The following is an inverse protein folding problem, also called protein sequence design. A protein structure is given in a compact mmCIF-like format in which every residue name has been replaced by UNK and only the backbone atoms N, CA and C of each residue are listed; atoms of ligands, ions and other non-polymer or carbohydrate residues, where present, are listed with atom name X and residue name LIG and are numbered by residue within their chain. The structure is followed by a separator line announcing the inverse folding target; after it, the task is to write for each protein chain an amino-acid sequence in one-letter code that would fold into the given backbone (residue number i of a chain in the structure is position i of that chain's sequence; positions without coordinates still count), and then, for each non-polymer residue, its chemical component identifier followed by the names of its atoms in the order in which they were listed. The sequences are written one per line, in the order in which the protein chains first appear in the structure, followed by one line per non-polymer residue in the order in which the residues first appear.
data_IF_556692704063
#
_entry.id   IF_556692704063
#
_cell.length_a   1.000
_cell.length_b   1.000
_cell.length_c   1.000
_cell.angle_alpha   90.00
_cell.angle_beta   90.00
_cell.angle_gamma   90.00
#
_symmetry.space_group_name_H-M   'P 1'
#
loop_
_entity.id
_entity.type
_entity.pdbx_description
1 polymer ?
#
# COMPACT_ATOMS: atom_id res chain seq x y z
N UNK A 1 65.63 -20.21 -13.88
CA UNK A 1 64.19 -21.52 -13.23
C UNK A 1 62.66 -20.46 -12.72
N UNK A 2 61.32 -20.27 -13.39
CA UNK A 2 60.73 -19.72 -13.36
C UNK A 2 59.43 -20.38 -12.58
N UNK A 3 59.02 -20.61 -11.38
CA UNK A 3 58.20 -21.01 -10.73
C UNK A 3 56.73 -20.59 -11.40
N UNK A 4 55.68 -21.33 -11.65
CA UNK A 4 54.37 -21.15 -11.84
C UNK A 4 53.58 -20.98 -10.88
N UNK A 5 52.65 -20.37 -10.34
CA UNK A 5 51.66 -20.42 -9.85
C UNK A 5 50.28 -21.55 -9.67
N UNK A 6 50.08 -22.60 -9.16
CA UNK A 6 48.74 -23.60 -9.37
C UNK A 6 47.63 -22.89 -9.80
N UNK A 7 46.64 -23.41 -10.37
CA UNK A 7 45.74 -23.12 -11.04
C UNK A 7 44.30 -23.54 -9.79
N UNK A 8 44.39 -22.43 -9.01
CA UNK A 8 42.37 -23.25 -8.29
C UNK A 8 41.90 -23.64 -8.93
N UNK A 9 41.17 -24.43 -9.43
CA UNK A 9 39.49 -24.33 -10.42
C UNK A 9 38.53 -23.92 -9.44
N UNK A 10 37.83 -23.47 -9.49
CA UNK A 10 36.00 -22.89 -8.89
C UNK A 10 35.33 -23.79 -8.63
N UNK A 11 34.96 -24.73 -7.68
CA UNK A 11 34.12 -25.97 -7.53
C UNK A 11 32.63 -25.33 -7.52
N UNK A 12 32.12 -25.38 -8.81
CA UNK A 12 30.85 -25.06 -8.56
C UNK A 12 30.26 -26.17 -8.32
N UNK A 13 29.29 -26.09 -6.90
CA UNK A 13 28.76 -26.60 -6.67
C UNK A 13 27.20 -26.86 -7.59
N UNK A 14 27.05 -27.80 -8.49
CA UNK A 14 25.71 -28.49 -8.49
C UNK A 14 24.32 -27.92 -7.51
N UNK A 15 23.92 -27.33 -7.80
CA UNK A 15 22.83 -27.26 -6.41
C UNK A 15 21.79 -28.60 -7.91
N UNK A 16 21.37 -29.34 -6.86
CA UNK A 16 20.76 -30.42 -7.25
C UNK A 16 18.75 -29.59 -7.82
N UNK A 17 18.85 -30.01 -8.69
CA UNK A 17 17.25 -29.43 -9.93
C UNK A 17 16.20 -29.99 -8.83
N UNK A 18 16.17 -30.81 -8.40
CA UNK A 18 15.35 -31.56 -7.43
C UNK A 18 14.79 -30.50 -6.68
N UNK A 19 15.53 -30.05 -5.82
CA UNK A 19 15.57 -29.04 -4.47
C UNK A 19 14.95 -27.85 -5.07
N UNK A 20 15.43 -27.02 -6.55
CA UNK A 20 15.09 -26.21 -7.27
C UNK A 20 13.35 -26.48 -7.61
N UNK A 21 13.24 -27.44 -7.99
CA UNK A 21 11.66 -27.97 -8.64
C UNK A 21 10.37 -28.19 -7.66
N UNK A 22 11.07 -28.91 -6.21
CA UNK A 22 10.34 -28.57 -4.91
C UNK A 22 9.69 -27.43 -4.63
N UNK A 23 11.06 -26.06 -4.33
CA UNK A 23 10.50 -25.06 -3.89
C UNK A 23 9.92 -24.29 -4.80
N UNK A 24 9.88 -24.51 -6.48
CA UNK A 24 9.06 -23.80 -7.09
C UNK A 24 7.62 -24.45 -7.37
N UNK A 25 7.69 -25.89 -7.07
CA UNK A 25 6.37 -26.23 -6.56
C UNK A 25 5.72 -25.94 -5.65
N UNK A 26 6.52 -25.28 -4.66
CA UNK A 26 5.60 -24.97 -3.62
C UNK A 26 4.81 -23.79 -3.44
N UNK A 27 5.99 -22.83 -4.37
CA UNK A 27 5.43 -21.59 -4.58
C UNK A 27 4.21 -21.53 -5.46
N UNK A 28 4.13 -22.44 -6.49
CA UNK A 28 2.89 -22.22 -7.36
C UNK A 28 1.90 -22.82 -6.44
N UNK A 29 2.22 -24.12 -5.52
CA UNK A 29 0.86 -23.89 -5.02
C UNK A 29 0.34 -23.21 -3.88
N UNK A 30 1.25 -22.19 -3.58
CA UNK A 30 0.92 -20.59 -2.77
C UNK A 30 -0.08 -19.67 -3.65
N UNK A 31 0.09 -19.90 -4.81
CA UNK A 31 -0.42 -18.71 -6.12
C UNK A 31 -2.33 -19.21 -6.12
N UNK A 32 -2.81 -20.16 -5.84
CA UNK A 32 -3.92 -20.96 -6.07
C UNK A 32 -4.50 -20.58 -4.63
N UNK A 33 -3.99 -19.59 -3.61
CA UNK A 33 -4.58 -19.52 -2.63
C UNK A 33 -4.62 -18.20 -2.50
N UNK A 34 -4.12 -17.37 -3.40
CA UNK A 34 -4.60 -15.53 -3.18
C UNK A 34 -5.60 -15.34 -3.74
N UNK A 35 -6.64 -15.22 -2.46
CA UNK A 35 -7.94 -14.58 -2.23
C UNK A 35 -7.81 -12.94 -3.58
N UNK A 36 -8.97 -13.05 -4.58
CA UNK A 36 -8.69 -11.91 -5.26
C UNK A 36 -9.22 -10.87 -4.27
N UNK A 37 -8.26 -9.59 -4.49
CA UNK A 37 -8.56 -8.44 -3.97
C UNK A 37 -10.10 -7.80 -4.46
N UNK A 38 -10.49 -7.71 -3.77
CA UNK A 38 -11.90 -7.34 -4.04
C UNK A 38 -11.79 -5.73 -4.58
N UNK A 39 -10.36 -4.88 -4.43
CA UNK A 39 -10.67 -4.02 -4.97
C UNK A 39 -10.56 -3.23 -6.47
N UNK A 40 -9.89 -5.09 -6.83
CA UNK A 40 -9.59 -4.74 -8.26
C UNK A 40 -11.08 -5.73 -8.91
N UNK A 41 -12.01 -5.88 -8.41
CA UNK A 41 -13.55 -6.21 -9.10
C UNK A 41 -13.56 -4.74 -10.23
N UNK A 42 -14.49 -5.63 -11.53
CA UNK A 42 -14.45 -4.69 -12.76
C UNK A 42 -13.61 -4.74 -13.26
N UNK A 43 -12.40 -5.02 -13.32
CA UNK A 43 -11.19 -4.72 -14.52
C UNK A 43 -10.41 -3.48 -13.32
N UNK A 44 -10.45 -3.09 -12.95
CA UNK A 44 -9.85 -2.30 -11.83
C UNK A 44 -8.09 -2.90 -11.91
N UNK A 45 -7.37 -1.70 -11.91
CA UNK A 45 -5.91 -2.29 -11.82
C UNK A 45 -5.10 -1.19 -10.62
N UNK A 46 -4.44 -1.84 -9.95
CA UNK A 46 -3.50 -1.06 -8.54
C UNK A 46 -2.98 0.33 -9.68
N UNK A 47 -2.54 1.55 -9.33
CA UNK A 47 -1.93 2.26 -10.29
C UNK A 47 -0.82 2.64 -8.73
N UNK A 48 -1.37 2.81 -7.80
CA UNK A 48 -0.54 3.06 -6.79
C UNK A 48 -1.25 2.42 -5.53
N UNK A 49 -0.16 2.30 -4.30
CA UNK A 49 -0.75 1.84 -2.93
C UNK A 49 0.34 2.11 -2.10
N UNK A 50 0.43 2.69 -0.78
CA UNK A 50 1.08 3.14 -0.13
C UNK A 50 0.30 3.37 1.45
N UNK A 51 1.16 3.46 2.42
CA UNK A 51 0.95 4.11 3.77
C UNK A 51 1.02 5.55 3.82
N UNK A 52 0.39 6.95 3.91
CA UNK A 52 0.44 7.88 3.82
C UNK A 52 0.04 8.60 5.35
N UNK A 53 0.80 9.62 5.83
CA UNK A 53 0.58 10.09 6.94
C UNK A 53 -0.42 11.43 6.60
N UNK A 54 -2.27 11.27 7.22
CA UNK A 54 -2.96 11.75 7.04
C UNK A 54 -2.93 12.83 8.56
N UNK A 55 -3.68 14.01 8.69
CA UNK A 55 -4.33 14.34 9.67
C UNK A 55 -5.87 14.35 9.79
N UNK A 56 -6.60 13.35 10.62
CA UNK A 56 -7.35 13.43 10.45
C UNK A 56 -8.42 14.07 11.70
N UNK A 57 -9.06 14.87 11.04
CA UNK A 57 -10.35 15.70 11.68
C UNK A 57 -11.64 15.14 11.45
N UNK A 58 -12.73 15.78 12.78
CA UNK A 58 -14.26 14.88 11.91
C UNK A 58 -14.81 16.52 12.58
N UNK A 59 -16.04 16.84 11.20
CA UNK A 59 -16.54 17.96 11.58
C UNK A 59 -17.83 17.71 12.25
N UNK A 60 -17.98 18.57 12.81
CA UNK A 60 -19.13 18.77 13.61
C UNK A 60 -20.03 19.58 13.02
N UNK A 61 -21.45 19.19 12.00
CA UNK A 61 -22.30 20.05 11.39
C UNK A 61 -21.37 20.72 10.43
N UNK A 62 -21.84 21.53 9.85
CA UNK A 62 -21.46 22.72 8.77
C UNK A 62 -19.97 23.41 8.84
N UNK A 63 -19.32 23.31 10.59
CA UNK A 63 -18.28 24.04 10.51
C UNK A 63 -17.02 23.47 10.70
N UNK A 64 -16.06 24.22 10.02
CA UNK A 64 -14.79 23.37 10.27
C UNK A 64 -14.27 23.15 11.05
N UNK A 65 -13.60 22.16 10.99
CA UNK A 65 -12.92 21.47 12.07
C UNK A 65 -11.97 22.48 12.71
N UNK A 66 -11.68 22.99 14.13
CA UNK A 66 -11.32 24.61 14.70
C UNK A 66 -9.96 23.28 15.41
N UNK A 67 -10.27 22.06 15.93
CA UNK A 67 -8.91 21.50 16.46
C UNK A 67 -8.33 20.64 15.48
N UNK A 68 -6.65 20.81 15.72
CA UNK A 68 -5.75 19.90 14.99
C UNK A 68 -6.19 18.51 15.06
N UNK A 69 -6.08 17.61 13.82
CA UNK A 69 -6.74 16.11 14.33
C UNK A 69 -5.43 15.73 14.63
N UNK A 70 -6.04 14.44 14.44
CA UNK A 70 -5.20 13.15 14.91
C UNK A 70 -4.10 12.59 13.88
N UNK A 71 -2.84 12.26 14.21
CA UNK A 71 -2.09 12.09 13.05
C UNK A 71 -1.63 10.47 12.44
N UNK A 72 -2.05 9.99 11.46
CA UNK A 72 -2.78 8.38 11.88
C UNK A 72 -1.78 8.17 9.83
N UNK A 73 -1.19 6.76 10.10
CA UNK A 73 -1.08 6.48 8.69
C UNK A 73 -2.13 5.64 7.92
N UNK A 74 -2.20 6.19 6.96
CA UNK A 74 -3.64 5.74 5.98
C UNK A 74 -3.17 5.48 4.72
N UNK A 75 -3.46 3.75 4.57
CA UNK A 75 -2.99 2.94 3.49
C UNK A 75 -4.48 3.77 2.75
N UNK A 76 -3.28 4.21 1.11
CA UNK A 76 -3.85 4.60 0.27
C UNK A 76 -3.37 4.06 -0.98
N UNK A 77 -5.10 3.41 -1.95
CA UNK A 77 -4.77 2.69 -3.00
C UNK A 77 -5.53 3.55 -4.05
N UNK A 78 -4.74 3.22 -5.16
CA UNK A 78 -4.98 4.20 -6.48
C UNK A 78 -5.42 2.99 -7.20
N UNK A 79 -6.39 3.04 -7.78
CA UNK A 79 -6.76 2.05 -9.43
C UNK A 79 -7.51 2.52 -10.29
N UNK A 80 -7.14 1.84 -11.16
CA UNK A 80 -7.39 2.80 -12.17
C UNK A 80 -8.18 1.84 -13.13
N UNK A 81 -9.36 2.15 -14.12
CA UNK A 81 -9.78 1.27 -14.87
C UNK A 81 -9.95 1.79 -16.30
N UNK A 82 -9.46 0.80 -17.80
CA UNK A 82 -9.08 1.18 -18.75
C UNK A 82 -7.50 0.87 -19.03
N UNK A 83 -6.72 1.27 -20.21
CA UNK A 83 -5.49 1.05 -20.39
C UNK A 83 -4.66 2.02 -20.23
N UNK A 84 -3.45 2.07 -20.21
CA UNK A 84 -2.34 2.50 -19.51
C UNK A 84 -2.30 4.19 -20.26
N UNK A 85 -2.42 5.42 -20.10
CA UNK A 85 -2.69 6.22 -21.24
C UNK A 85 -4.36 6.54 -21.87
N UNK A 86 -4.94 5.58 -20.97
CA UNK A 86 -6.46 5.85 -21.89
C UNK A 86 -7.82 5.41 -20.35
N UNK A 87 -7.08 6.00 -19.75
CA UNK A 87 -8.26 5.44 -18.30
C UNK A 87 -9.40 6.22 -18.72
N UNK A 88 -10.83 5.22 -17.84
CA UNK A 88 -12.12 5.50 -17.98
C UNK A 88 -11.99 6.05 -16.94
N UNK A 89 -11.88 5.51 -16.02
CA UNK A 89 -12.04 5.51 -14.78
C UNK A 89 -11.09 5.59 -13.53
N UNK A 90 -11.27 6.00 -12.33
CA UNK A 90 -10.26 6.26 -11.41
C UNK A 90 -10.85 5.86 -9.69
N UNK A 91 -10.57 5.11 -8.94
CA UNK A 91 -10.97 4.84 -7.79
C UNK A 91 -9.89 4.98 -6.54
N UNK A 92 -10.32 5.68 -5.12
CA UNK A 92 -9.12 6.15 -4.67
C UNK A 92 -9.74 5.56 -3.17
N UNK A 93 -9.02 4.28 -3.17
CA UNK A 93 -9.55 4.24 -1.90
C UNK A 93 -9.18 4.24 -0.34
N UNK A 94 -9.54 4.59 0.80
CA UNK A 94 -8.68 4.89 2.30
C UNK A 94 -8.93 3.59 3.13
N UNK A 95 -7.86 3.31 3.75
CA UNK A 95 -7.92 1.95 4.63
C UNK A 95 -7.16 2.32 5.96
N UNK A 96 -6.78 1.93 6.99
CA UNK A 96 -6.43 2.39 8.17
C UNK A 96 -6.31 0.73 8.86
N UNK A 97 -4.76 0.62 9.65
CA UNK A 97 -4.98 -0.56 10.29
C UNK A 97 -5.10 0.02 11.69
N UNK A 98 -5.12 0.75 12.18
CA UNK A 98 -5.73 1.29 13.43
C UNK A 98 -7.29 0.89 13.85
N UNK A 99 -7.74 0.93 12.37
CA UNK A 99 -9.75 1.16 12.89
C UNK A 99 -10.03 0.55 11.52
N UNK A 100 -10.30 -0.96 12.07
CA UNK A 100 -10.45 -1.95 10.50
C UNK A 100 -11.92 -1.79 9.52
N UNK A 101 -12.73 -0.52 10.20
CA UNK A 101 -14.03 -0.13 9.76
C UNK A 101 -13.60 1.13 8.88
N UNK A 102 -13.17 1.44 8.80
CA UNK A 102 -12.12 3.10 8.49
C UNK A 102 -12.09 2.15 6.83
N UNK A 103 -12.91 2.72 5.89
CA UNK A 103 -13.01 2.30 4.62
C UNK A 103 -13.72 3.96 3.95
N UNK A 104 -12.90 4.20 2.95
CA UNK A 104 -13.15 5.43 2.17
C UNK A 104 -13.24 5.36 0.84
N UNK A 105 -14.05 5.88 -0.10
CA UNK A 105 -14.13 5.52 -1.25
C UNK A 105 -14.21 7.01 -2.20
N UNK A 106 -13.82 7.51 -3.09
CA UNK A 106 -13.61 8.50 -4.40
C UNK A 106 -13.47 7.82 -5.54
N UNK A 107 -14.59 7.88 -6.90
CA UNK A 107 -14.66 7.76 -7.73
C UNK A 107 -15.05 8.63 -8.51
N UNK A 108 -14.11 8.20 -9.56
CA UNK A 108 -14.15 9.09 -10.77
C UNK A 108 -14.20 9.16 -11.89
N UNK A 109 -15.23 9.42 -12.85
CA UNK A 109 -15.11 8.64 -14.08
C UNK A 109 -14.66 10.09 -14.84
N UNK A 110 -14.55 10.34 -16.15
CA UNK A 110 -14.50 11.59 -17.27
C UNK A 110 -15.13 12.51 -16.84
N UNK A 111 -16.52 12.89 -16.92
CA UNK A 111 -17.11 13.47 -16.57
C UNK A 111 -17.09 14.41 -15.22
N UNK A 112 -17.22 13.48 -14.43
CA UNK A 112 -17.07 13.59 -12.75
C UNK A 112 -15.36 14.80 -12.86
N UNK A 113 -14.27 14.23 -13.70
CA UNK A 113 -12.80 14.90 -14.03
C UNK A 113 -13.47 15.94 -14.49
N UNK A 114 -13.88 16.46 -15.29
CA UNK A 114 -14.45 17.66 -16.10
C UNK A 114 -14.26 18.30 -15.10
N UNK A 115 -15.89 18.07 -13.66
CA UNK A 115 -16.35 19.08 -12.66
C UNK A 115 -15.58 19.40 -12.01
N UNK A 116 -14.55 18.47 -11.76
CA UNK A 116 -13.63 19.02 -10.40
C UNK A 116 -12.54 19.79 -11.23
N UNK A 117 -11.93 19.60 -12.04
CA UNK A 117 -11.03 20.28 -13.29
C UNK A 117 -11.45 21.91 -13.34
N UNK A 118 -12.74 22.10 -13.57
CA UNK A 118 -13.34 23.45 -13.61
C UNK A 118 -13.64 24.30 -11.97
N UNK A 119 -13.74 23.15 -11.41
CA UNK A 119 -14.12 23.83 -10.07
C UNK A 119 -12.41 24.02 -8.84
N UNK A 120 -11.85 23.36 -9.82
CA UNK A 120 -10.76 23.87 -8.69
C UNK A 120 -9.52 24.17 -9.69
N UNK A 121 -9.77 24.49 -10.68
CA UNK A 121 -8.77 25.21 -12.29
C UNK A 121 -7.74 24.54 -12.13
N UNK A 122 -8.19 23.36 -12.53
CA UNK A 122 -6.50 22.26 -12.41
C UNK A 122 -6.32 22.21 -14.12
N UNK A 123 -4.80 22.26 -14.05
CA UNK A 123 -4.19 22.69 -15.55
C UNK A 123 -3.88 21.63 -15.89
N UNK A 124 -4.47 20.12 -15.63
CA UNK A 124 -3.91 18.54 -16.26
C UNK A 124 -5.16 17.72 -16.69
N UNK A 125 -4.91 17.26 -17.62
CA UNK A 125 -6.09 16.50 -18.55
C UNK A 125 -6.17 15.07 -17.50
N UNK A 126 -7.19 14.07 -17.54
CA UNK A 126 -7.82 12.98 -16.92
C UNK A 126 -6.58 11.70 -16.87
N UNK A 127 -5.69 11.85 -18.27
CA UNK A 127 -4.95 10.48 -18.06
C UNK A 127 -3.53 11.10 -16.67
N UNK A 128 -3.49 12.52 -16.87
CA UNK A 128 -2.29 12.82 -16.05
C UNK A 128 -2.81 13.23 -14.47
N UNK A 129 -4.13 13.35 -14.43
CA UNK A 129 -4.23 12.57 -12.96
C UNK A 129 -4.23 11.94 -11.92
N UNK A 130 -4.07 10.63 -12.15
CA UNK A 130 -3.33 9.67 -11.51
C UNK A 130 -2.40 10.47 -10.59
N UNK A 131 -1.16 10.58 -11.62
CA UNK A 131 0.27 11.02 -11.57
C UNK A 131 0.51 12.32 -10.85
N UNK A 132 -0.93 13.12 -10.54
CA UNK A 132 -0.88 14.20 -9.61
C UNK A 132 -0.90 13.73 -8.39
N UNK A 133 -1.98 12.82 -8.24
CA UNK A 133 -2.73 12.26 -6.88
C UNK A 133 -1.32 12.26 -6.28
N UNK A 134 -0.44 11.05 -7.04
CA UNK A 134 0.29 10.15 -6.34
C UNK A 134 1.79 11.13 -6.02
N UNK A 135 1.99 12.43 -6.84
CA UNK A 135 3.15 13.29 -6.22
C UNK A 135 2.48 13.80 -5.13
N UNK A 136 1.13 14.11 -4.81
CA UNK A 136 0.53 15.21 -3.93
C UNK A 136 1.22 14.00 -2.38
N UNK A 137 0.91 12.50 -2.67
CA UNK A 137 0.81 11.35 -1.50
C UNK A 137 2.23 11.56 -1.32
N UNK A 138 3.01 11.09 -2.58
CA UNK A 138 4.80 11.20 -2.20
C UNK A 138 4.82 12.21 -1.60
N UNK A 139 4.89 13.53 -1.70
CA UNK A 139 4.84 14.60 -1.01
C UNK A 139 4.79 14.76 0.46
N UNK A 140 3.78 14.68 0.89
CA UNK A 140 3.56 13.93 2.01
C UNK A 140 3.92 12.95 2.92
N UNK A 141 4.63 12.27 2.26
CA UNK A 141 5.72 11.09 2.54
C UNK A 141 6.75 11.76 3.01
N UNK A 142 7.36 12.10 1.57
CA UNK A 142 8.47 12.69 1.51
C UNK A 142 9.02 14.37 2.30
N UNK A 143 8.05 14.91 2.20
CA UNK A 143 8.04 16.32 2.88
C UNK A 143 6.78 16.68 4.01
N UNK A 144 6.99 16.35 5.02
CA UNK A 144 5.52 15.96 5.88
C UNK A 144 5.82 17.55 6.62
N UNK A 145 6.69 18.44 6.73
CA UNK A 145 6.76 19.97 6.93
C UNK A 145 6.20 20.82 6.07
N UNK A 146 5.88 20.07 5.17
CA UNK A 146 5.52 21.35 3.97
C UNK A 146 4.46 20.96 3.15
N UNK A 147 4.09 19.45 3.34
CA UNK A 147 3.01 18.70 2.46
C UNK A 147 2.11 18.23 3.54
N UNK A 148 0.89 18.60 3.71
CA UNK A 148 -0.02 17.76 4.70
C UNK A 148 -1.15 16.87 3.90
N UNK A 149 -1.77 16.32 3.61
CA UNK A 149 -2.98 15.49 3.57
C UNK A 149 -3.99 15.70 4.61
N UNK A 150 -5.50 16.53 4.71
CA UNK A 150 -5.73 16.37 5.49
C UNK A 150 -7.81 15.57 5.30
N UNK A 151 -7.52 14.56 5.92
CA UNK A 151 -9.01 13.82 5.59
C UNK A 151 -10.48 14.94 7.05
N UNK A 152 -11.15 15.40 6.55
CA UNK A 152 -12.27 15.70 7.44
C UNK A 152 -13.37 14.74 7.19
N UNK A 153 -13.67 14.28 8.06
CA UNK A 153 -14.77 13.58 8.21
C UNK A 153 -16.39 13.97 8.68
N UNK A 154 -17.19 13.87 8.56
CA UNK A 154 -18.89 14.42 8.78
C UNK A 154 -19.48 12.73 9.36
N UNK A 155 -20.46 13.14 10.03
CA UNK A 155 -21.08 12.15 10.54
C UNK A 155 -22.23 11.54 9.56
N UNK A 156 -22.56 12.37 8.58
CA UNK A 156 -23.06 11.48 7.57
C UNK A 156 -22.23 10.36 6.61
N UNK A 157 -20.84 10.27 6.75
CA UNK A 157 -20.51 9.31 6.18
C UNK A 157 -19.64 9.87 5.03
N UNK A 158 -19.57 11.06 4.73
CA UNK A 158 -18.74 11.77 4.04
C UNK A 158 -17.84 12.51 4.36
N UNK A 159 -16.49 12.71 3.37
CA UNK A 159 -15.44 12.89 3.97
C UNK A 159 -14.86 13.58 2.67
N UNK A 160 -13.74 14.90 3.12
CA UNK A 160 -12.99 15.77 2.45
C UNK A 160 -11.87 15.43 2.45
N UNK A 161 -10.89 15.09 1.06
CA UNK A 161 -9.34 15.11 1.46
C UNK A 161 -9.01 16.50 0.78
N UNK A 162 -7.72 16.91 2.04
CA UNK A 162 -7.59 18.20 1.40
C UNK A 162 -5.83 18.00 1.35
N UNK A 163 -5.53 18.10 -0.14
CA UNK A 163 -3.68 17.90 0.01
C UNK A 163 -3.57 19.85 0.05
N UNK A 164 -2.61 20.01 0.92
CA UNK A 164 -2.21 21.34 1.47
C UNK A 164 -0.65 21.85 1.71
N UNK A 165 -0.38 23.01 1.38
CA UNK A 165 0.91 23.04 0.97
C UNK A 165 1.25 23.70 2.05
N UNK A 166 2.15 23.48 3.11
CA UNK A 166 2.36 24.92 3.87
C UNK A 166 3.78 25.94 3.78
N UNK A 167 3.37 26.88 3.12
CA UNK A 167 4.38 28.19 3.16
C UNK A 167 4.56 28.99 4.68
N UNK A 168 5.68 29.14 4.33
CA UNK A 168 6.11 30.02 5.66
C UNK A 168 5.29 31.15 6.43
N UNK A 169 4.41 31.63 5.64
CA UNK A 169 3.16 32.52 5.89
C UNK A 169 1.80 32.06 5.55
N UNK A 170 1.25 30.86 4.77
CA UNK A 170 0.39 30.30 4.02
C UNK A 170 -0.29 28.98 3.89
N UNK A 171 -1.13 28.61 3.97
CA UNK A 171 -1.26 26.95 3.92
C UNK A 171 -2.32 27.32 2.52
N UNK A 172 -1.47 26.66 1.43
CA UNK A 172 -2.46 26.72 0.02
C UNK A 172 -2.83 25.21 -0.15
N UNK A 173 -4.20 25.30 -0.45
CA UNK A 173 -4.47 24.03 -0.77
C UNK A 173 -4.26 23.72 -2.71
N UNK A 174 -3.82 22.42 -2.75
CA UNK A 174 -3.24 22.09 -3.70
C UNK A 174 -4.53 21.61 -4.46
N UNK A 175 -5.01 20.69 -4.01
CA UNK A 175 -5.98 19.87 -5.02
C UNK A 175 -6.98 18.93 -3.36
N UNK A 176 -8.49 19.11 -3.57
CA UNK A 176 -9.41 18.73 -2.77
C UNK A 176 -10.58 17.31 -3.17
N UNK A 177 -10.47 16.29 -2.67
CA UNK A 177 -11.33 15.29 -3.38
C UNK A 177 -12.45 14.82 -2.25
N UNK A 178 -13.64 14.96 -2.45
CA UNK A 178 -14.64 14.47 -1.61
C UNK A 178 -14.80 12.56 -2.09
N UNK A 179 -15.17 11.91 -0.69
CA UNK A 179 -14.73 10.90 -0.22
C UNK A 179 -16.33 10.25 -0.21
N UNK A 180 -16.38 8.88 -0.10
CA UNK A 180 -17.67 8.53 1.06
C UNK A 180 -17.59 7.43 1.71
N UNK A 181 -17.70 7.14 2.99
CA UNK A 181 -17.49 5.76 3.53
C UNK A 181 -18.43 4.63 2.74
N UNK A 182 -17.57 3.80 2.63
CA UNK A 182 -18.21 2.40 2.10
C UNK A 182 -19.64 1.83 2.43
N UNK A 183 -20.40 1.08 2.16
CA UNK A 183 -21.30 0.21 3.15
C UNK A 183 -20.52 -1.23 3.46
N UNK A 184 -21.91 -1.45 4.74
CA UNK A 184 -20.86 -2.45 5.47
C UNK A 184 -20.55 -3.75 4.98
N UNK A 185 -21.28 -4.17 3.97
CA UNK A 185 -21.10 -5.16 3.05
C UNK A 185 -19.36 -5.19 2.60
N UNK A 186 -19.14 -4.27 1.56
CA UNK A 186 -17.77 -3.79 1.06
C UNK A 186 -16.51 -3.56 2.45
N UNK A 187 -16.96 -3.12 2.83
CA UNK A 187 -16.41 -3.08 4.27
C UNK A 187 -16.30 -4.63 4.70
N UNK A 188 -16.85 -5.50 4.97
CA UNK A 188 -16.94 -6.57 5.46
C UNK A 188 -16.01 -7.42 4.54
N UNK A 189 -16.07 -6.85 3.17
CA UNK A 189 -15.76 -8.34 2.46
C UNK A 189 -13.82 -7.88 2.00
N UNK A 190 -13.53 -6.51 2.67
CA UNK A 190 -12.36 -6.03 2.34
C UNK A 190 -11.69 -6.26 4.03
N UNK A 191 -12.29 -6.36 5.07
CA UNK A 191 -11.72 -6.83 6.24
C UNK A 191 -11.23 -8.38 5.84
N UNK A 192 -12.20 -9.13 5.51
CA UNK A 192 -12.30 -10.22 5.16
C UNK A 192 -10.37 -10.91 4.52
N UNK A 193 -10.78 -10.33 3.34
CA UNK A 193 -9.77 -9.96 2.54
C UNK A 193 -8.37 -9.71 3.18
N UNK A 194 -8.35 -8.49 3.56
CA UNK A 194 -7.22 -7.88 4.49
C UNK A 194 -6.83 -8.89 5.64
N UNK A 195 -7.58 -10.01 6.34
CA UNK A 195 -7.46 -10.52 7.46
C UNK A 195 -6.82 -11.93 6.83
N UNK A 196 -7.57 -12.80 5.52
CA UNK A 196 -6.85 -14.02 4.84
C UNK A 196 -5.58 -13.67 3.97
N UNK A 197 -5.20 -12.26 3.44
CA UNK A 197 -4.02 -12.05 3.15
C UNK A 197 -3.24 -12.11 4.02
N UNK A 198 -3.02 -11.25 5.11
CA UNK A 198 -2.03 -11.55 6.46
C UNK A 198 -1.98 -12.80 6.50
N UNK A 199 -2.82 -13.91 6.96
CA UNK A 199 -2.69 -15.06 7.67
C UNK A 199 -1.90 -15.60 6.36
N UNK A 200 -2.18 -15.77 5.17
CA UNK A 200 -1.33 -16.48 4.04
C UNK A 200 0.12 -15.60 3.78
N UNK A 201 0.23 -14.37 4.28
CA UNK A 201 1.99 -13.91 4.51
C UNK A 201 2.39 -14.40 5.78
N UNK A 202 1.46 -14.77 6.75
CA UNK A 202 2.30 -15.42 7.87
C UNK A 202 2.38 -16.88 7.98
N UNK A 203 2.07 -17.28 7.31
CA UNK A 203 1.94 -19.04 6.68
C UNK A 203 3.33 -19.24 6.23
N UNK A 204 3.31 -17.63 4.72
CA UNK A 204 4.44 -17.92 4.15
C UNK A 204 6.00 -17.69 4.65
N UNK A 205 5.84 -16.92 6.24
CA UNK A 205 6.79 -16.33 6.64
C UNK A 205 7.48 -17.89 7.73
N UNK A 206 6.36 -18.22 8.15
CA UNK A 206 6.50 -19.54 8.92
C UNK A 206 7.53 -20.05 7.73
N UNK A 207 6.85 -20.58 6.82
CA UNK A 207 7.40 -21.79 6.41
C UNK A 207 8.78 -21.59 5.93
N UNK A 208 9.25 -20.37 5.17
CA UNK A 208 10.31 -19.63 4.85
C UNK A 208 11.12 -19.89 5.87
N UNK A 209 11.20 -19.40 7.60
CA UNK A 209 11.81 -19.13 8.74
C UNK A 209 12.25 -20.80 8.92
N UNK A 210 11.12 -22.04 8.69
CA UNK A 210 11.42 -23.29 8.86
C UNK A 210 12.45 -23.61 7.97
N UNK A 211 12.57 -23.38 6.81
CA UNK A 211 13.50 -24.03 5.74
C UNK A 211 14.67 -23.21 6.02
N UNK A 212 14.49 -21.57 6.33
CA UNK A 212 16.51 -21.81 6.78
C UNK A 212 16.93 -22.23 8.12
N UNK A 213 16.24 -22.57 9.11
CA UNK A 213 16.59 -22.66 10.16
C UNK A 213 16.64 -24.42 9.60
N UNK A 214 16.10 -25.51 8.87
CA UNK A 214 16.70 -26.36 8.34
C UNK A 214 18.13 -26.51 7.74
N UNK A 215 18.23 -25.40 6.80
CA UNK A 215 19.76 -25.15 6.63
C UNK A 215 20.73 -24.38 7.11
N UNK A 216 20.43 -24.07 8.27
CA UNK A 216 21.32 -23.78 9.38
C UNK A 216 21.56 -25.01 10.18
N UNK A 217 20.70 -25.70 10.70
CA UNK A 217 21.31 -26.93 10.98
C UNK A 217 21.97 -27.88 10.72
N UNK A 218 21.98 -27.82 9.22
CA UNK A 218 22.68 -28.53 8.41
C UNK A 218 24.33 -27.92 7.94
N UNK A 219 24.24 -26.80 7.89
CA UNK A 219 25.51 -25.77 7.70
C UNK A 219 26.74 -25.31 9.08
N UNK A 220 25.71 -25.04 9.67
CA UNK A 220 25.99 -24.08 11.34
C UNK A 220 25.37 -24.80 11.95
N UNK A 221 25.68 -25.96 12.85
CA UNK A 221 24.22 -26.45 14.16
C UNK A 221 24.28 -25.34 15.46
N UNK A 222 25.95 -25.22 15.71
CA UNK A 222 26.16 -24.10 17.02
C UNK A 222 25.07 -23.28 16.55
N UNK A 223 25.38 -22.50 16.00
CA UNK A 223 24.83 -21.10 15.55
C UNK A 223 23.57 -21.17 16.00
N UNK A 224 22.45 -22.27 15.53
CA UNK A 224 20.95 -22.23 16.13
C UNK A 224 21.13 -23.01 17.60
N UNK A 225 21.82 -23.41 18.17
CA UNK A 225 22.04 -23.46 20.02
C UNK A 225 22.19 -22.05 20.50
N UNK A 226 22.92 -21.18 19.87
CA UNK A 226 22.86 -19.82 20.35
C UNK A 226 21.87 -19.09 20.04
N UNK A 227 21.40 -19.31 19.13
CA UNK A 227 19.91 -18.47 19.10
C UNK A 227 19.10 -18.77 19.87
N UNK A 228 18.77 -20.01 20.22
CA UNK A 228 17.95 -20.78 20.79
C UNK A 228 17.98 -20.12 22.32
N UNK A 229 19.54 -20.32 22.85
CA UNK A 229 20.09 -19.50 24.33
C UNK A 229 19.26 -18.13 24.24
N UNK A 230 19.90 -17.35 23.19
CA UNK A 230 19.68 -15.99 23.08
C UNK A 230 17.83 -15.48 23.29
N UNK A 231 16.94 -16.55 22.77
CA UNK A 231 15.72 -15.92 22.82
C UNK A 231 14.87 -16.42 24.37
N UNK A 232 15.51 -17.46 24.78
CA UNK A 232 15.67 -17.99 26.44
C UNK A 232 15.96 -16.87 27.46
N UNK A 233 16.01 -15.58 27.15
CA UNK A 233 17.05 -14.95 28.19
C UNK A 233 16.66 -13.51 27.86
#
# INVERSE_FOLDING_TARGET
MLNRPSHIRPVCYRLNDKTLEASLQSSMGLHELEEVDPSLADGHRIFYEREVPFELRSAQGNEEPREVGALEAIRVKILALGDEGAFTGLRVELTSESNLFFHYVHELDIAGFKKLQQGQNLMVDFAEYPSVMVRNLDNCIKQPHSHLAVLVMKRDGSARLDFIQNMEYKFIELLSIDLKASAEEVVRDQIAYRYNAMKNRMALMQARLADVNALVKIKNPSLLLQLKKASLS
#
